data_IF_613473124742
#
_entry.id   IF_613473124742
#
_cell.length_a   1.000
_cell.length_b   1.000
_cell.length_c   1.000
_cell.angle_alpha   90.00
_cell.angle_beta   90.00
_cell.angle_gamma   90.00
#
_symmetry.space_group_name_H-M   'P 1'
#
loop_
_entity.id
_entity.type
_entity.pdbx_description
1 polymer ?
#
# COMPACT_ATOMS: atom_id res chain seq x y z
N UNK A 1 -20.68 -2.85 -6.38
CA UNK A 1 -19.17 -2.00 -5.92
C UNK A 1 -19.74 -0.91 -7.10
N UNK A 2 -20.04 -0.44 -7.94
CA UNK A 2 -20.24 0.72 -8.40
C UNK A 2 -21.23 1.76 -7.91
N UNK A 3 -22.05 1.32 -7.41
CA UNK A 3 -22.57 2.92 -7.12
C UNK A 3 -22.39 3.68 -5.90
N UNK A 4 -22.01 2.93 -4.94
CA UNK A 4 -21.34 3.41 -3.88
C UNK A 4 -19.84 4.23 -4.24
N UNK A 5 -18.91 3.80 -5.39
CA UNK A 5 -18.05 4.59 -5.18
C UNK A 5 -18.62 5.87 -6.60
N UNK A 6 -19.56 6.08 -7.28
CA UNK A 6 -20.48 7.16 -7.83
C UNK A 6 -21.45 8.01 -6.75
N UNK A 7 -21.85 7.43 -5.66
CA UNK A 7 -22.14 8.43 -4.39
C UNK A 7 -21.04 9.14 -4.21
N UNK A 8 -20.14 8.47 -3.03
CA UNK A 8 -19.04 9.10 -2.75
C UNK A 8 -18.05 10.27 -3.66
N UNK A 9 -18.26 10.12 -5.15
CA UNK A 9 -17.17 10.64 -5.58
C UNK A 9 -19.04 12.24 -5.85
N UNK A 10 -19.92 12.44 -6.15
CA UNK A 10 -20.91 13.00 -5.82
C UNK A 10 -21.27 13.51 -3.99
N UNK A 11 -21.00 13.40 -2.98
CA UNK A 11 -21.34 13.07 -1.90
C UNK A 11 -20.19 14.29 -1.52
N UNK A 12 -19.05 13.77 -1.61
CA UNK A 12 -17.34 14.39 -1.20
C UNK A 12 -17.69 15.91 -1.97
N UNK A 13 -17.68 16.45 -2.82
CA UNK A 13 -17.59 18.26 -3.26
C UNK A 13 -19.02 18.80 -2.73
N UNK A 14 -20.30 17.97 -2.46
CA UNK A 14 -21.28 18.57 -1.63
C UNK A 14 -21.05 19.01 0.20
N UNK A 15 -20.60 17.79 0.45
CA UNK A 15 -19.85 17.90 1.84
C UNK A 15 -18.86 19.21 1.57
N UNK A 16 -18.11 19.34 1.05
CA UNK A 16 -17.22 20.05 1.02
C UNK A 16 -17.64 21.75 0.97
N UNK A 17 -18.55 21.94 -0.24
CA UNK A 17 -19.35 23.27 -0.66
C UNK A 17 -20.05 23.64 0.55
N UNK A 18 -20.66 22.52 1.21
CA UNK A 18 -21.23 22.97 2.60
C UNK A 18 -20.55 23.77 4.04
N UNK A 19 -19.27 22.83 4.27
CA UNK A 19 -18.50 23.20 4.72
C UNK A 19 -17.85 24.52 4.30
N UNK A 20 -17.21 24.45 2.95
CA UNK A 20 -16.78 26.20 2.99
C UNK A 20 -17.88 27.48 2.86
N UNK A 21 -18.85 26.82 2.39
CA UNK A 21 -20.20 27.65 3.17
C UNK A 21 -20.40 28.13 4.80
N UNK A 22 -20.09 26.96 5.94
CA UNK A 22 -20.14 27.29 7.19
C UNK A 22 -18.99 28.14 7.48
N UNK A 23 -17.68 27.49 7.07
CA UNK A 23 -16.51 28.54 8.19
C UNK A 23 -16.52 29.60 7.51
N UNK A 24 -16.93 30.45 5.77
CA UNK A 24 -16.81 31.15 5.13
C UNK A 24 -18.30 32.23 5.83
N UNK A 25 -19.29 31.81 6.57
CA UNK A 25 -20.10 32.66 7.27
C UNK A 25 -19.65 32.71 8.53
N UNK A 26 -18.59 31.93 9.37
CA UNK A 26 -18.09 32.17 10.51
C UNK A 26 -17.30 33.55 10.54
N UNK A 27 -16.07 33.18 9.74
CA UNK A 27 -14.89 34.02 9.65
C UNK A 27 -14.73 34.93 8.23
N UNK A 28 -15.81 35.00 7.60
CA UNK A 28 -15.50 35.35 5.51
C UNK A 28 -15.07 34.48 5.06
N UNK A 29 -15.25 34.93 3.63
CA UNK A 29 -14.90 34.85 2.57
C UNK A 29 -13.13 34.16 2.35
N UNK A 30 -12.35 35.53 2.23
CA UNK A 30 -10.89 35.63 2.53
C UNK A 30 -10.18 34.83 3.36
N UNK A 31 -10.25 34.90 5.00
CA UNK A 31 -9.70 34.45 5.73
C UNK A 31 -9.84 32.75 5.19
N UNK A 32 -11.28 32.20 4.81
CA UNK A 32 -11.50 31.02 4.47
C UNK A 32 -10.81 30.61 3.81
N UNK A 33 -10.48 31.35 2.50
CA UNK A 33 -9.51 30.84 1.24
C UNK A 33 -8.02 30.80 1.87
N UNK A 34 -7.88 31.88 2.85
CA UNK A 34 -6.35 31.56 3.30
C UNK A 34 -6.24 30.26 3.67
N UNK A 35 -7.24 30.12 4.93
CA UNK A 35 -6.55 28.86 5.65
C UNK A 35 -6.98 27.47 4.88
N UNK A 36 -7.17 27.55 3.38
CA UNK A 36 -7.65 26.55 2.33
C UNK A 36 -6.34 26.27 2.03
N UNK A 37 -5.65 28.02 1.48
CA UNK A 37 -4.11 27.83 0.83
C UNK A 37 -2.91 27.41 1.95
N UNK A 38 -3.10 27.81 3.24
CA UNK A 38 -2.41 27.48 4.40
C UNK A 38 -2.25 26.16 4.61
N UNK A 39 -3.25 25.17 4.45
CA UNK A 39 -3.66 24.12 4.87
C UNK A 39 -2.49 23.11 3.60
N UNK A 40 -3.00 23.14 2.26
CA UNK A 40 -2.76 22.79 1.47
C UNK A 40 -1.02 22.89 1.32
N UNK A 41 -0.49 23.81 1.62
CA UNK A 41 0.77 24.38 1.57
C UNK A 41 1.62 23.82 2.99
N UNK A 42 1.33 23.50 4.00
CA UNK A 42 1.45 22.90 5.07
C UNK A 42 1.07 21.28 4.89
N UNK A 43 0.96 20.81 3.94
CA UNK A 43 -0.11 19.79 3.68
C UNK A 43 1.53 18.97 2.98
N UNK A 44 1.72 20.35 1.89
CA UNK A 44 2.97 19.72 0.97
C UNK A 44 4.19 19.78 1.01
N UNK A 45 4.28 20.40 2.60
CA UNK A 45 6.14 20.62 2.99
C UNK A 45 5.78 19.29 3.66
N UNK A 46 4.86 18.86 4.28
CA UNK A 46 4.44 17.51 5.18
C UNK A 46 4.94 16.46 4.40
N UNK A 47 4.30 16.62 3.16
CA UNK A 47 4.02 15.51 2.12
C UNK A 47 5.58 15.06 1.91
N UNK A 48 6.20 16.31 1.37
CA UNK A 48 7.84 16.57 0.59
C UNK A 48 8.34 15.98 2.07
N UNK A 49 8.73 16.10 3.14
CA UNK A 49 9.70 15.56 4.04
C UNK A 49 9.46 14.48 4.36
N UNK A 50 8.21 14.18 4.92
CA UNK A 50 7.90 12.85 4.85
C UNK A 50 8.10 11.37 3.80
N UNK A 51 7.74 12.15 2.61
CA UNK A 51 7.67 10.82 1.57
C UNK A 51 9.01 10.21 1.40
N UNK A 52 9.92 11.49 1.09
CA UNK A 52 11.57 11.46 0.93
C UNK A 52 12.08 10.11 1.94
N UNK A 53 11.75 10.71 3.03
CA UNK A 53 12.33 9.52 4.16
C UNK A 53 12.19 7.78 4.42
N UNK A 54 10.50 7.63 3.90
CA UNK A 54 9.67 6.53 3.65
C UNK A 54 10.41 5.71 2.14
N UNK A 55 10.71 6.38 1.43
CA UNK A 55 11.12 6.08 0.32
C UNK A 55 12.24 5.68 0.20
N UNK A 56 13.33 6.33 1.10
CA UNK A 56 14.70 6.28 1.80
C UNK A 56 15.00 5.06 2.51
N UNK A 57 14.12 4.88 3.31
CA UNK A 57 13.97 3.35 4.12
C UNK A 57 13.64 2.44 3.73
N UNK A 58 12.06 2.88 2.49
CA UNK A 58 12.18 1.44 1.73
C UNK A 58 13.31 0.88 0.77
N UNK A 59 14.13 2.07 0.06
CA UNK A 59 15.17 1.73 -0.66
C UNK A 59 16.22 0.97 0.55
N UNK A 60 16.49 1.50 1.48
CA UNK A 60 17.88 0.46 2.29
C UNK A 60 17.25 -0.66 2.64
N UNK A 61 15.80 -1.05 3.08
CA UNK A 61 15.09 -2.27 3.18
C UNK A 61 15.21 -3.41 2.21
N UNK A 62 14.74 -2.98 1.00
CA UNK A 62 15.12 -3.87 -0.33
C UNK A 62 16.42 -3.92 -0.46
N UNK A 63 17.58 -2.69 -0.16
CA UNK A 63 19.16 -3.09 -0.92
C UNK A 63 19.43 -4.19 0.22
N UNK A 64 18.74 -4.55 1.55
CA UNK A 64 19.13 -5.92 2.60
C UNK A 64 18.82 -7.41 1.84
N UNK A 65 18.13 -6.93 1.03
CA UNK A 65 16.91 -8.35 0.42
C UNK A 65 15.70 -8.39 1.89
N UNK A 66 15.50 -7.90 2.20
CA UNK A 66 14.69 -7.72 2.93
C UNK A 66 13.08 -7.32 2.59
N UNK A 67 11.95 -7.69 2.75
CA UNK A 67 10.41 -7.13 2.21
C UNK A 67 9.74 -5.77 3.35
N UNK A 68 9.76 -4.89 2.24
CA UNK A 68 9.62 -3.29 3.48
C UNK A 68 8.07 -3.47 3.33
N UNK A 69 7.39 -4.09 3.50
CA UNK A 69 6.36 -4.26 3.64
C UNK A 69 5.37 -3.08 4.18
N UNK A 70 5.77 -2.32 5.49
CA UNK A 70 5.30 -1.34 6.37
C UNK A 70 5.43 -0.08 5.50
N UNK A 71 6.61 -0.18 5.18
CA UNK A 71 7.41 1.27 4.34
C UNK A 71 6.69 1.01 2.88
N UNK A 72 5.74 0.26 2.08
CA UNK A 72 5.31 0.66 1.09
C UNK A 72 3.64 0.69 1.44
N UNK A 73 3.50 0.20 2.63
CA UNK A 73 1.95 0.84 3.04
C UNK A 73 2.19 2.07 3.21
N UNK A 74 3.26 2.61 3.85
CA UNK A 74 3.18 3.61 4.53
C UNK A 74 3.82 4.87 3.55
N UNK A 75 4.11 4.36 2.01
CA UNK A 75 4.25 4.96 1.04
C UNK A 75 3.13 5.15 0.32
N UNK A 76 2.54 4.48 -0.03
CA UNK A 76 0.73 4.45 -0.14
C UNK A 76 -0.23 5.27 0.62
N UNK A 77 -0.24 5.25 2.15
CA UNK A 77 -0.81 6.12 2.21
C UNK A 77 -0.52 7.99 2.37
N UNK A 78 0.63 7.85 2.22
CA UNK A 78 1.81 9.19 2.06
C UNK A 78 1.41 9.90 0.50
N UNK A 79 0.99 8.22 -0.23
CA UNK A 79 0.23 8.66 -1.77
C UNK A 79 -0.74 9.71 -2.11
N UNK A 80 -1.65 8.47 -1.04
CA UNK A 80 -3.35 8.66 -0.93
C UNK A 80 -3.73 10.39 -0.65
N UNK A 81 -2.69 10.54 0.45
CA UNK A 81 -2.92 11.82 1.59
C UNK A 81 -2.90 12.97 0.69
N UNK A 82 -1.42 12.99 -0.43
CA UNK A 82 -1.19 13.65 -1.33
C UNK A 82 -2.04 13.76 -2.76
N UNK A 83 -2.91 12.99 -3.21
CA UNK A 83 -3.86 12.89 -4.10
C UNK A 83 -5.22 13.76 -3.34
N UNK A 84 -5.22 13.36 -2.07
CA UNK A 84 -6.39 14.00 -1.21
C UNK A 84 -6.16 15.45 -1.28
N UNK A 85 -5.07 15.90 -1.12
CA UNK A 85 -4.59 17.35 -0.80
C UNK A 85 -4.59 17.81 -2.19
N UNK A 86 -4.56 17.10 -3.03
CA UNK A 86 -4.54 17.80 -4.81
C UNK A 86 -6.06 18.46 -5.01
N UNK A 87 -7.13 18.39 -4.44
CA UNK A 87 -8.39 18.99 -4.37
C UNK A 87 -8.13 19.74 -3.21
N UNK A 88 -7.73 20.73 -3.03
CA UNK A 88 -7.92 21.44 -1.45
C UNK A 88 -9.12 21.76 -1.02
N UNK A 89 -9.89 21.32 0.18
CA UNK A 89 -11.06 21.22 0.71
C UNK A 89 -11.03 21.18 2.29
N UNK A 90 -11.70 21.36 2.79
CA UNK A 90 -11.93 21.69 4.57
C UNK A 90 -11.73 20.02 4.86
N UNK A 91 -13.00 18.95 4.15
CA UNK A 91 -13.20 17.79 5.09
C UNK A 91 -12.07 17.27 4.19
N UNK A 92 -11.44 17.50 2.96
CA UNK A 92 -10.42 16.26 2.16
C UNK A 92 -8.91 16.97 2.85
N UNK A 93 -9.10 17.92 3.41
CA UNK A 93 -7.24 18.79 3.92
C UNK A 93 -7.42 17.90 5.46
N UNK A 94 -8.58 17.86 6.01
CA UNK A 94 -8.32 16.94 7.35
C UNK A 94 -7.87 15.81 7.42
N UNK A 95 -9.05 14.89 6.31
CA UNK A 95 -8.60 13.42 6.16
C UNK A 95 -7.05 13.49 5.74
N UNK A 96 -6.66 14.36 4.60
CA UNK A 96 -5.01 14.06 4.02
C UNK A 96 -4.00 14.08 4.94
N UNK A 97 -4.13 15.23 6.21
CA UNK A 97 -3.56 15.79 7.17
C UNK A 97 -3.28 14.53 7.87
N UNK A 98 -4.63 14.18 8.41
CA UNK A 98 -4.81 13.20 9.38
C UNK A 98 -3.96 11.68 9.46
N UNK A 99 -3.70 11.47 7.76
CA UNK A 99 -3.07 10.13 6.73
C UNK A 99 -1.70 10.83 7.13
N UNK A 100 -1.06 12.12 6.75
CA UNK A 100 0.08 12.64 7.35
C UNK A 100 0.75 12.76 8.19
N UNK A 101 0.15 12.22 9.36
CA UNK A 101 0.33 11.75 11.24
C UNK A 101 0.58 10.54 10.79
N UNK A 102 1.95 9.79 11.80
CA UNK A 102 2.94 8.64 11.30
C UNK A 102 1.47 7.67 12.28
N UNK A 103 1.31 8.23 13.72
CA UNK A 103 -0.09 7.34 14.14
C UNK A 103 -0.54 7.19 14.21
N UNK A 104 -1.53 7.91 13.38
CA UNK A 104 -3.11 7.24 12.44
C UNK A 104 -2.28 6.42 11.30
N UNK A 105 -1.32 6.49 10.62
CA UNK A 105 -0.92 5.06 9.63
C UNK A 105 -0.47 3.79 10.67
N UNK A 106 0.33 4.13 11.50
CA UNK A 106 0.47 2.68 12.19
C UNK A 106 -0.53 2.60 12.59
N UNK A 107 -1.96 3.00 13.10
CA UNK A 107 -3.43 2.46 13.73
C UNK A 107 -4.10 1.88 12.67
N UNK A 108 -3.83 2.74 11.22
CA UNK A 108 -4.62 2.10 10.15
C UNK A 108 -3.82 0.49 9.94
N UNK A 109 -2.55 0.90 9.91
CA UNK A 109 -2.36 -0.57 9.65
C UNK A 109 -2.01 -1.97 10.10
N UNK A 110 -2.33 -1.38 11.96
CA UNK A 110 -2.39 -2.43 12.83
C UNK A 110 -4.00 -2.84 12.63
N UNK A 111 -5.15 -1.82 12.55
CA UNK A 111 -6.08 -2.44 12.03
C UNK A 111 -6.91 -2.87 10.75
N UNK A 112 -5.55 -3.00 9.85
CA UNK A 112 -5.78 -3.83 8.59
C UNK A 112 -5.21 -5.36 8.67
N UNK A 113 -3.89 -5.07 9.07
CA UNK A 113 -3.58 -5.98 9.59
C UNK A 113 -4.18 -7.21 10.45
N UNK A 114 -4.92 -6.57 11.57
CA UNK A 114 -5.50 -7.33 12.61
C UNK A 114 -6.82 -8.34 11.42
N UNK A 115 -6.91 -7.86 10.34
CA UNK A 115 -8.45 -8.06 9.10
C UNK A 115 -7.62 -8.88 7.92
N UNK A 116 -6.39 -9.17 7.76
CA UNK A 116 -5.43 -9.72 6.77
C UNK A 116 -5.01 -10.94 7.32
N UNK A 117 -5.54 -12.14 6.89
CA UNK A 117 -4.85 -13.54 6.76
C UNK A 117 -3.66 -13.28 6.22
N UNK A 118 -2.48 -13.17 6.92
CA UNK A 118 -0.78 -12.75 6.19
C UNK A 118 -0.82 -14.85 5.58
N UNK A 119 -1.45 -14.78 4.82
CA UNK A 119 -0.48 -15.65 3.88
C UNK A 119 1.06 -15.27 3.70
N UNK A 120 1.57 -16.15 4.67
CA UNK A 120 2.91 -16.26 4.96
C UNK A 120 3.48 -17.19 3.10
N UNK A 121 3.24 -16.17 2.28
CA UNK A 121 4.04 -17.10 1.22
C UNK A 121 5.69 -17.17 1.82
N UNK A 122 5.94 -18.28 2.34
CA UNK A 122 7.02 -18.96 2.39
C UNK A 122 7.60 -19.20 1.48
N UNK A 123 8.47 -18.61 0.71
CA UNK A 123 9.33 -19.09 -0.46
C UNK A 123 10.14 -20.41 0.33
N UNK A 124 9.77 -21.35 -0.04
CA UNK A 124 10.22 -22.33 -0.31
C UNK A 124 11.92 -22.35 0.14
N UNK A 125 12.43 -22.26 1.17
CA UNK A 125 12.65 -23.53 2.41
C UNK A 125 12.58 -24.67 1.77
N UNK A 126 13.71 -25.12 1.53
CA UNK A 126 13.62 -26.81 0.92
C UNK A 126 13.39 -27.40 2.48
N UNK A 127 13.24 -27.20 3.61
CA UNK A 127 13.09 -28.75 4.60
C UNK A 127 12.83 -30.01 3.53
N UNK A 128 14.09 -30.33 3.11
CA UNK A 128 14.52 -31.81 3.49
C UNK A 128 13.80 -32.45 4.82
N UNK A 129 12.92 -32.95 5.19
CA UNK A 129 12.64 -33.63 6.00
C UNK A 129 12.84 -35.14 5.71
N UNK A 130 13.81 -35.66 5.64
CA UNK A 130 13.90 -37.13 5.61
C UNK A 130 14.42 -37.86 6.87
N UNK A 131 13.30 -37.88 7.39
CA UNK A 131 13.85 -39.24 8.82
C UNK A 131 12.37 -40.17 8.60
N UNK A 132 12.70 -40.90 8.15
CA UNK A 132 11.17 -42.36 8.40
C UNK A 132 12.27 -43.28 7.77
N UNK A 133 13.31 -44.20 8.16
CA UNK A 133 13.57 -45.48 8.30
C UNK A 133 12.20 -46.90 8.11
N UNK A 134 12.44 -47.27 6.95
CA UNK A 134 12.46 -48.34 6.52
C UNK A 134 11.94 -49.05 4.96
N UNK A 135 13.28 -49.51 4.40
CA UNK A 135 13.33 -50.36 3.72
C UNK A 135 13.39 -50.26 2.14
N UNK A 136 14.10 -51.19 1.23
CA UNK A 136 13.69 -50.91 -0.43
C UNK A 136 12.62 -51.69 -0.68
N UNK A 137 12.15 -50.87 -1.39
CA UNK A 137 10.69 -51.63 -2.48
C UNK A 137 10.88 -50.77 -3.32
N UNK A 138 11.37 -51.43 -4.55
CA UNK A 138 11.69 -51.41 -6.14
C UNK A 138 10.47 -51.30 -6.69
N UNK A 139 10.69 -49.96 -7.66
CA UNK A 139 9.54 -50.05 -8.14
C UNK A 139 9.63 -49.76 -9.68
N UNK A 140 9.52 -50.71 -10.21
CA UNK A 140 10.13 -50.64 -11.74
C UNK A 140 9.67 -49.32 -12.45
N UNK A 141 10.50 -48.58 -13.27
CA UNK A 141 10.40 -47.38 -14.18
C UNK A 141 9.58 -48.01 -15.36
N UNK A 142 8.71 -47.22 -15.25
CA UNK A 142 7.84 -47.86 -16.29
C UNK A 142 7.11 -46.49 -17.19
N UNK A 143 7.99 -45.84 -18.04
CA UNK A 143 7.18 -44.59 -18.38
C UNK A 143 8.35 -43.05 -18.37
N UNK A 144 9.73 -43.25 -18.21
CA UNK A 144 10.91 -42.49 -18.79
C UNK A 144 11.33 -42.35 -19.79
N UNK A 145 10.54 -42.23 -21.21
CA UNK A 145 11.39 -42.20 -22.31
C UNK A 145 12.79 -41.62 -21.91
N UNK A 146 13.98 -41.91 -22.03
CA UNK A 146 15.24 -40.86 -22.28
C UNK A 146 15.65 -41.50 -23.52
N UNK A 147 15.41 -40.25 -24.07
CA UNK A 147 16.49 -39.66 -25.51
C UNK A 147 17.70 -40.29 -25.64
N UNK A 148 18.09 -41.22 -25.86
CA UNK A 148 19.58 -41.71 -25.90
C UNK A 148 19.89 -41.56 -27.01
N UNK A 149 20.85 -40.80 -26.88
CA UNK A 149 22.16 -39.48 -28.11
C UNK A 149 22.43 -40.39 -29.08
N UNK A 150 21.76 -41.69 -29.58
CA UNK A 150 22.27 -42.52 -30.69
C UNK A 150 21.34 -42.26 -32.12
N UNK A 151 20.31 -41.47 -31.75
CA UNK A 151 19.18 -41.28 -32.94
C UNK A 151 19.29 -40.33 -33.94
N UNK A 152 20.92 -40.09 -34.12
CA UNK A 152 21.10 -38.69 -34.91
C UNK A 152 21.50 -39.27 -36.25
N UNK A 153 22.08 -40.40 -35.87
CA UNK A 153 22.77 -40.76 -37.62
C UNK A 153 22.07 -42.08 -38.25
N UNK A 154 21.17 -41.39 -38.95
CA UNK A 154 20.85 -42.19 -40.46
C UNK A 154 20.09 -41.65 -40.85
N UNK A 155 20.96 -40.56 -42.28
CA UNK A 155 20.87 -40.89 -43.79
C UNK A 155 21.27 -40.10 -44.39
#
# INVERSE_FOLDING_TARGET
MAPALLLFIVLLPLVEIALFILVGQAIGLVPTLLLVVAAAIGGAIVLRLQGLSVLSRMRMTMSQGELPARAIADTMLIGIAGVLLFLPGFFTDILALLLLIPAVRTALYRFMGARMKVVVATPGVYTTTSYRTGGPKRIEDEGTIDLDDENWRQR
#
